data_IF_979668612552
#
_entry.id   IF_979668612552
#
_cell.length_a   1.000
_cell.length_b   1.000
_cell.length_c   1.000
_cell.angle_alpha   90.00
_cell.angle_beta   90.00
_cell.angle_gamma   90.00
#
_symmetry.space_group_name_H-M   'P 1'
#
loop_
_entity.id
_entity.type
_entity.pdbx_description
1 polymer ?
#
# COMPACT_ATOMS: atom_id res chain seq x y z
N UNK A 1 -13.67 20.61 13.52
CA UNK A 1 -13.00 20.41 12.42
C UNK A 1 -12.58 18.64 12.37
N UNK A 2 -12.80 18.25 11.16
CA UNK A 2 -13.13 16.58 11.56
C UNK A 2 -11.61 16.00 11.36
N UNK A 3 -11.29 15.70 12.31
CA UNK A 3 -9.77 15.59 12.48
C UNK A 3 -9.91 13.31 11.72
N UNK A 4 -8.93 13.13 11.06
CA UNK A 4 -9.01 11.86 10.78
C UNK A 4 -10.13 10.69 9.79
N UNK A 5 -10.68 11.59 9.26
CA UNK A 5 -11.22 10.90 7.99
C UNK A 5 -11.63 9.46 8.35
N UNK A 6 -12.67 9.20 9.42
CA UNK A 6 -13.60 7.74 9.03
C UNK A 6 -14.50 7.65 7.61
N UNK A 7 -14.18 9.01 6.44
CA UNK A 7 -15.04 9.14 5.51
C UNK A 7 -15.16 7.55 4.79
N UNK A 8 -15.87 6.46 4.97
CA UNK A 8 -16.83 5.75 4.50
C UNK A 8 -15.90 5.01 3.25
N UNK A 9 -15.30 3.47 3.59
CA UNK A 9 -15.82 2.34 2.40
C UNK A 9 -15.49 3.03 1.10
N UNK A 10 -14.43 3.30 0.74
CA UNK A 10 -14.21 3.63 -0.71
C UNK A 10 -13.87 1.72 -1.38
N UNK A 11 -14.95 0.95 -1.67
CA UNK A 11 -14.69 0.05 -2.10
C UNK A 11 -13.87 -1.35 -1.83
N UNK A 12 -13.72 -1.91 -0.62
CA UNK A 12 -14.42 -3.08 -0.07
C UNK A 12 -13.00 -4.23 -0.80
N UNK A 13 -11.77 -4.04 -1.61
CA UNK A 13 -10.48 -4.81 -1.70
C UNK A 13 -9.71 -4.33 -0.61
N UNK A 14 -9.94 -4.77 0.82
CA UNK A 14 -9.06 -4.83 1.82
C UNK A 14 -7.74 -4.77 1.56
N UNK A 15 -6.52 -3.74 1.47
CA UNK A 15 -5.20 -3.89 1.23
C UNK A 15 -4.94 -6.24 1.20
N UNK A 16 -5.15 -6.09 3.31
CA UNK A 16 -5.03 -8.07 3.06
C UNK A 16 -6.10 -8.78 2.22
N UNK A 17 -7.28 -8.32 1.26
CA UNK A 17 -7.67 -9.44 0.13
C UNK A 17 -7.11 -9.16 -1.04
N UNK A 18 -6.32 -7.59 -1.46
CA UNK A 18 -5.30 -7.55 -2.46
C UNK A 18 -4.47 -8.48 -2.69
N UNK A 19 -3.89 -8.64 -0.74
CA UNK A 19 -2.60 -9.32 -0.59
C UNK A 19 -2.55 -10.78 -1.06
N UNK A 20 -3.92 -10.96 -0.46
CA UNK A 20 -4.36 -12.55 -0.41
C UNK A 20 -4.37 -13.02 -1.41
N UNK A 21 -4.68 -12.33 -2.61
CA UNK A 21 -4.80 -12.39 -4.27
C UNK A 21 -3.50 -12.17 -5.12
N UNK A 22 -2.70 -11.85 -4.22
CA UNK A 22 -1.49 -11.53 -5.45
C UNK A 22 -0.32 -12.52 -4.87
N UNK A 23 0.47 -12.71 -6.35
CA UNK A 23 1.91 -13.77 -5.95
C UNK A 23 2.51 -12.51 -5.16
N UNK A 24 3.57 -12.73 -4.13
CA UNK A 24 4.32 -11.93 -3.62
C UNK A 24 5.79 -12.26 -4.70
N UNK A 25 5.92 -10.57 -4.54
CA UNK A 25 7.20 -10.29 -5.65
C UNK A 25 8.63 -9.70 -4.65
N UNK A 26 9.98 -10.05 -5.13
CA UNK A 26 11.10 -9.67 -4.21
C UNK A 26 11.06 -8.38 -5.27
N UNK A 27 11.52 -7.52 -4.32
CA UNK A 27 11.93 -6.06 -4.54
C UNK A 27 12.89 -5.58 -6.09
N UNK A 28 13.89 -6.67 -6.05
CA UNK A 28 14.69 -6.43 -7.39
C UNK A 28 13.51 -7.38 -8.53
N UNK A 29 12.46 -7.87 -8.37
CA UNK A 29 11.09 -8.48 -9.67
C UNK A 29 10.30 -7.50 -9.86
N UNK A 30 10.09 -6.52 -8.90
CA UNK A 30 8.75 -5.90 -8.69
C UNK A 30 8.95 -4.53 -10.00
N UNK A 31 7.95 -4.21 -11.15
CA UNK A 31 7.46 -4.42 -12.05
C UNK A 31 6.67 -3.06 -12.07
N UNK A 32 6.77 -1.81 -12.37
CA UNK A 32 5.29 -1.14 -13.34
C UNK A 32 3.95 -2.15 -13.30
N UNK A 33 3.14 -1.67 -12.65
CA UNK A 33 1.79 -2.09 -12.36
C UNK A 33 1.58 -3.36 -11.08
N UNK A 34 2.86 -3.67 -10.38
CA UNK A 34 2.47 -4.31 -9.43
C UNK A 34 1.83 -3.37 -8.12
N UNK A 35 1.22 -3.96 -7.50
CA UNK A 35 1.06 -3.79 -5.88
C UNK A 35 2.44 -3.58 -5.10
N UNK A 36 2.18 -2.46 -4.14
CA UNK A 36 3.09 -2.15 -3.03
C UNK A 36 1.98 -1.58 -1.98
N UNK A 37 2.70 -3.01 -0.66
CA UNK A 37 1.82 -3.13 0.67
C UNK A 37 2.67 -2.47 1.97
N UNK A 38 1.97 -1.73 2.91
CA UNK A 38 2.46 -0.96 3.76
C UNK A 38 1.47 -1.36 4.97
N UNK A 39 2.77 -1.86 6.63
CA UNK A 39 2.08 -1.85 7.42
C UNK A 39 1.72 -0.55 7.91
N UNK A 40 0.76 -0.27 8.83
CA UNK A 40 0.43 1.06 9.79
C UNK A 40 -0.06 0.66 10.85
N UNK A 41 -0.15 1.95 11.71
CA UNK A 41 -0.52 1.91 13.00
C UNK A 41 -1.48 1.20 13.47
N UNK A 42 -2.45 1.05 12.25
CA UNK A 42 -4.32 0.27 12.75
C UNK A 42 -4.12 -0.81 12.70
N UNK A 43 -2.65 -1.60 12.32
CA UNK A 43 -2.20 -3.35 11.82
C UNK A 43 -2.60 -4.05 13.14
N UNK A 44 -2.44 -3.59 14.42
CA UNK A 44 -3.34 -4.06 15.77
C UNK A 44 -4.19 -4.03 15.62
N UNK A 45 -5.49 -3.21 15.34
CA UNK A 45 -6.55 -3.26 15.60
C UNK A 45 -7.20 -4.24 14.58
N UNK A 46 -6.63 -3.94 13.24
CA UNK A 46 -7.29 -4.92 12.20
C UNK A 46 -7.32 -6.47 12.69
N UNK A 47 -5.69 -6.64 12.96
CA UNK A 47 -5.06 -8.19 12.98
C UNK A 47 -4.55 -9.19 11.88
N UNK A 48 -4.05 -7.58 11.24
CA UNK A 48 -3.20 -7.61 10.09
C UNK A 48 -2.22 -6.75 9.66
N UNK A 49 -1.02 -6.85 9.14
CA UNK A 49 0.43 -6.41 9.29
C UNK A 49 -0.22 -4.91 7.84
N UNK A 50 -0.75 -5.79 7.01
CA UNK A 50 -1.43 -4.52 5.56
C UNK A 50 -2.21 -3.80 5.86
N UNK A 51 -2.16 -3.12 5.94
CA UNK A 51 -3.51 -1.80 6.38
C UNK A 51 -3.28 -0.71 4.89
N UNK A 52 -1.83 -0.18 4.34
CA UNK A 52 -2.31 0.37 2.95
C UNK A 52 -1.76 -0.45 2.09
N UNK A 53 -2.45 0.25 0.47
CA UNK A 53 -1.83 -0.54 -1.01
C UNK A 53 -1.36 0.71 -2.00
N UNK A 54 -0.52 0.66 -2.19
CA UNK A 54 -0.23 1.47 -3.56
C UNK A 54 -0.21 0.94 -4.92
N UNK A 55 0.29 1.58 -6.10
CA UNK A 55 0.88 0.80 -7.03
C UNK A 55 2.20 1.12 -7.70
N UNK A 56 3.05 0.22 -7.63
CA UNK A 56 4.39 0.73 -8.49
C UNK A 56 4.28 0.89 -9.55
N UNK A 57 4.99 2.16 -9.90
CA UNK A 57 5.00 2.98 -11.71
C UNK A 57 6.34 2.58 -11.94
N UNK A 58 7.91 1.76 -11.41
CA UNK A 58 8.74 2.01 -11.70
C UNK A 58 9.81 2.41 -10.87
N UNK A 59 11.10 2.89 -11.63
CA UNK A 59 11.95 3.69 -10.88
C UNK A 59 12.19 4.43 -9.30
N UNK A 60 11.56 3.08 -8.50
CA UNK A 60 11.35 3.15 -7.15
C UNK A 60 9.88 3.92 -6.67
N UNK A 61 9.42 4.62 -7.86
CA UNK A 61 8.11 5.50 -7.34
C UNK A 61 6.94 4.29 -7.54
N UNK A 62 5.68 5.12 -6.75
CA UNK A 62 4.81 5.01 -6.20
C UNK A 62 3.30 5.80 -7.11
N UNK A 63 2.51 5.51 -7.18
CA UNK A 63 1.16 5.58 -7.26
C UNK A 63 -0.06 5.43 -5.90
N UNK A 64 -0.22 6.28 -5.27
CA UNK A 64 -1.29 6.09 -4.05
C UNK A 64 -2.21 7.22 -3.94
N UNK A 65 -3.58 6.93 -3.07
CA UNK A 65 -4.07 7.34 -2.54
C UNK A 65 -3.66 7.61 -0.70
N UNK A 66 -3.57 9.15 -0.51
CA UNK A 66 -2.88 9.56 0.89
C UNK A 66 -4.16 10.19 1.48
N UNK A 67 -4.23 10.55 2.49
CA UNK A 67 -5.29 11.02 3.40
C UNK A 67 -5.79 12.70 2.18
N UNK A 68 -4.58 13.56 1.66
CA UNK A 68 -5.00 14.44 0.84
C UNK A 68 -5.36 14.48 -0.63
N UNK A 69 -5.64 13.06 -0.82
CA UNK A 69 -5.86 12.73 -3.00
C UNK A 69 -4.81 11.74 -3.20
N UNK A 70 -4.79 11.59 -4.55
CA UNK A 70 -3.80 10.51 -5.06
C UNK A 70 -2.69 11.13 -5.10
N UNK A 71 -1.48 10.77 -5.23
CA UNK A 71 -0.44 11.25 -4.97
C UNK A 71 1.13 10.32 -5.26
N UNK A 72 2.26 10.82 -6.66
CA UNK A 72 3.06 10.06 -6.62
C UNK A 72 4.19 10.45 -5.78
N UNK A 73 4.60 8.76 -4.92
CA UNK A 73 6.10 9.41 -3.78
C UNK A 73 7.07 8.46 -4.35
N UNK A 74 8.18 8.90 -4.04
CA UNK A 74 9.11 7.40 -3.54
C UNK A 74 9.10 6.45 -2.77
N UNK A 75 9.38 5.39 -2.96
CA UNK A 75 9.32 4.41 -2.12
C UNK A 75 10.39 4.31 -1.07
N UNK A 76 11.56 4.83 -1.53
CA UNK A 76 12.98 5.18 -0.70
C UNK A 76 12.31 6.35 0.55
N UNK A 77 11.99 6.83 1.04
CA UNK A 77 11.30 7.57 1.53
C UNK A 77 11.40 7.14 3.17
N UNK A 78 12.16 7.77 3.77
CA UNK A 78 11.87 7.24 5.32
C UNK A 78 10.54 6.40 6.04
N UNK A 79 9.61 7.15 5.59
CA UNK A 79 8.04 6.29 6.24
C UNK A 79 7.80 5.48 4.69
N UNK A 80 7.72 5.11 3.78
CA UNK A 80 7.68 4.02 3.05
C UNK A 80 8.19 2.84 2.94
N UNK A 81 10.26 3.65 3.65
CA UNK A 81 10.74 2.45 3.83
C UNK A 81 10.74 1.60 5.47
N UNK A 82 10.32 2.46 5.94
CA UNK A 82 9.87 2.21 7.50
C UNK A 82 8.69 0.97 7.59
N UNK A 83 7.81 1.49 6.79
CA UNK A 83 6.33 0.89 6.68
C UNK A 83 5.80 -0.26 5.45
N UNK A 84 7.28 -0.68 4.58
CA UNK A 84 7.48 -1.42 3.68
C UNK A 84 6.95 -2.64 4.02
N UNK A 85 5.54 -3.38 3.61
CA UNK A 85 5.54 -4.83 3.89
C UNK A 85 5.77 -5.94 2.97
N UNK A 86 5.71 -5.59 1.52
CA UNK A 86 5.67 -6.35 0.14
C UNK A 86 5.52 -5.83 -0.73
N UNK A 87 5.92 -6.29 -1.83
CA UNK A 87 5.17 -6.35 -3.30
C UNK A 87 4.15 -7.54 -3.29
N UNK A 88 3.12 -7.21 -4.77
CA UNK A 88 2.78 -8.72 -5.07
C UNK A 88 2.27 -7.89 -6.14
N UNK A 89 2.04 -8.56 -7.42
CA UNK A 89 1.51 -8.99 -8.64
C UNK A 89 0.36 -9.70 -8.57
N UNK A 90 -0.84 -9.06 -9.36
CA UNK A 90 -2.11 -9.99 -9.26
C UNK A 90 -1.48 -10.81 -10.21
N UNK A 91 -2.29 -11.80 -10.20
CA UNK A 91 -2.18 -12.80 -11.56
C UNK A 91 -3.23 -13.08 -12.56
#
# INVERSE_FOLDING_TARGET
>A
MLNHSGAASVGRTNARRLYKKSTVVSRENARPGDLIFFTGARAAEIGHPVTHVGIYVGNGMMLHCAGNGVEYKSISTKYYKSHFYAFGRLG
#
